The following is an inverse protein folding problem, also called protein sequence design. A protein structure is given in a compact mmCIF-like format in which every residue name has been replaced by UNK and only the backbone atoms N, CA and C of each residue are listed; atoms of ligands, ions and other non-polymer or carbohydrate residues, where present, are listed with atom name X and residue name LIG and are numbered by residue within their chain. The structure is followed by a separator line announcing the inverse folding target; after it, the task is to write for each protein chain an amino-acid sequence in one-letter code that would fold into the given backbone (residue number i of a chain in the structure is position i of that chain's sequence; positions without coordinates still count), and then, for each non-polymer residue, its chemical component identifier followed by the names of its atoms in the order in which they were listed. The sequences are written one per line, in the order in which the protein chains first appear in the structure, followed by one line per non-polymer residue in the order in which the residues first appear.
data_IF_122012181013
#
_entry.id   IF_122012181013
#
_cell.length_a   1.000
_cell.length_b   1.000
_cell.length_c   1.000
_cell.angle_alpha   90.00
_cell.angle_beta   90.00
_cell.angle_gamma   90.00
#
_symmetry.space_group_name_H-M   'P 1'
#
loop_
_entity.id
_entity.type
_entity.pdbx_description
1 polymer ?
#
# COMPACT_ATOMS: atom_id res chain seq x y z
N UNK A 1 -4.68 23.67 1.15
CA UNK A 1 -4.29 22.42 0.85
C UNK A 1 -4.72 21.31 1.69
N UNK A 2 -4.35 21.32 3.32
CA UNK A 2 -5.15 20.72 4.23
C UNK A 2 -6.56 20.45 4.15
N UNK A 3 -7.01 21.49 4.30
CA UNK A 3 -8.44 21.52 4.32
C UNK A 3 -9.46 21.27 3.26
N UNK A 4 -9.04 21.09 2.12
CA UNK A 4 -9.84 20.16 1.52
C UNK A 4 -8.84 18.74 1.69
N UNK A 5 -7.92 18.08 1.71
CA UNK A 5 -7.64 16.81 2.07
C UNK A 5 -9.00 16.23 3.18
N UNK A 6 -8.93 16.91 4.55
CA UNK A 6 -9.83 16.86 5.61
C UNK A 6 -11.14 16.88 4.69
N UNK A 7 -11.50 17.40 4.19
CA UNK A 7 -13.14 17.46 3.58
C UNK A 7 -13.10 16.05 2.34
N UNK A 8 -12.22 15.72 1.77
CA UNK A 8 -12.21 14.46 0.63
C UNK A 8 -12.13 13.32 1.63
N UNK A 9 -11.12 13.26 2.84
CA UNK A 9 -10.55 12.05 3.70
C UNK A 9 -12.07 11.90 4.73
N UNK A 10 -12.45 12.57 4.81
CA UNK A 10 -14.17 12.69 5.86
C UNK A 10 -15.29 12.07 3.92
N UNK A 11 -15.29 12.07 3.68
CA UNK A 11 -16.00 11.95 2.35
C UNK A 11 -15.97 10.04 2.18
N UNK A 12 -14.48 10.16 2.35
CA UNK A 12 -13.54 8.94 1.94
C UNK A 12 -14.53 7.60 2.69
N UNK A 13 -14.76 8.32 4.24
CA UNK A 13 -15.37 7.58 5.12
C UNK A 13 -16.63 6.87 5.07
N UNK A 14 -17.44 7.78 4.75
CA UNK A 14 -18.73 7.72 4.57
C UNK A 14 -19.80 7.12 2.65
N UNK A 15 -18.15 7.11 2.20
CA UNK A 15 -19.17 6.75 0.72
C UNK A 15 -18.99 5.30 0.72
N UNK A 16 -20.26 4.21 0.05
CA UNK A 16 -20.15 3.15 -0.22
C UNK A 16 -19.79 3.03 -1.57
N UNK A 17 -19.53 4.03 -2.20
CA UNK A 17 -19.73 3.46 -4.09
C UNK A 17 -17.95 3.44 -4.18
N UNK A 18 -18.10 1.74 -4.71
CA UNK A 18 -16.53 1.52 -5.22
C UNK A 18 -15.80 2.23 -6.01
N UNK A 19 -16.45 2.86 -6.92
CA UNK A 19 -15.79 3.39 -8.04
C UNK A 19 -15.23 4.80 -7.42
N UNK A 20 -16.54 6.00 -6.72
CA UNK A 20 -15.76 7.20 -6.16
C UNK A 20 -14.60 6.80 -5.14
N UNK A 21 -14.75 5.49 -3.91
CA UNK A 21 -13.64 5.39 -3.34
C UNK A 21 -12.39 5.41 -4.04
N UNK A 22 -12.40 4.65 -5.27
CA UNK A 22 -11.20 4.78 -5.87
C UNK A 22 -10.83 5.94 -6.80
N UNK A 23 -11.97 6.91 -7.07
CA UNK A 23 -11.82 8.68 -7.62
C UNK A 23 -10.92 8.63 -6.36
N UNK A 24 -11.25 9.14 -5.36
CA UNK A 24 -10.80 9.57 -3.93
C UNK A 24 -9.60 8.88 -3.60
N UNK A 25 -9.44 7.83 -3.62
CA UNK A 25 -7.64 7.32 -3.50
C UNK A 25 -6.58 7.49 -4.52
N UNK A 26 -6.81 7.80 -5.89
CA UNK A 26 -6.10 8.09 -6.95
C UNK A 26 -5.72 9.27 -6.22
N UNK A 27 -7.03 10.84 -6.19
CA UNK A 27 -6.71 11.66 -5.44
C UNK A 27 -5.71 12.19 -4.95
N UNK A 28 -6.16 11.43 -3.45
CA UNK A 28 -5.08 11.24 -2.71
C UNK A 28 -3.46 10.72 -3.11
N UNK A 29 -3.14 9.74 -3.71
CA UNK A 29 -2.18 9.28 -4.24
C UNK A 29 -1.27 10.43 -5.15
N UNK A 30 -2.03 11.17 -5.42
CA UNK A 30 -1.34 11.87 -6.89
C UNK A 30 -0.71 12.97 -6.24
N UNK A 31 -1.04 13.61 -4.67
CA UNK A 31 -0.23 14.31 -3.70
C UNK A 31 1.60 14.50 -4.34
N UNK A 32 1.82 15.96 -4.03
CA UNK A 32 3.26 15.64 -4.10
C UNK A 32 4.05 15.84 -2.50
N UNK A 33 3.29 15.82 -1.59
CA UNK A 33 3.38 16.73 -0.25
C UNK A 33 3.81 15.04 0.24
N UNK A 34 5.05 14.49 0.47
CA UNK A 34 5.01 13.82 1.33
C UNK A 34 5.32 13.72 2.43
N UNK A 35 4.71 14.65 3.38
CA UNK A 35 4.24 14.23 4.68
C UNK A 35 2.84 13.22 4.48
N UNK A 36 1.94 13.99 3.64
CA UNK A 36 0.91 13.47 3.59
C UNK A 36 0.94 12.04 3.04
N UNK A 37 1.84 11.60 2.25
CA UNK A 37 2.06 10.34 1.54
C UNK A 37 2.14 9.40 2.98
N UNK A 38 3.11 10.01 3.53
CA UNK A 38 3.61 8.81 5.03
C UNK A 38 2.43 8.94 5.68
N UNK A 39 1.61 9.91 5.95
CA UNK A 39 0.71 10.05 6.97
C UNK A 39 -0.45 8.72 5.86
N UNK A 40 -0.97 9.12 4.80
CA UNK A 40 -1.70 8.16 3.88
C UNK A 40 -1.45 6.29 4.36
N UNK A 41 0.22 6.12 4.08
CA UNK A 41 0.57 4.66 4.02
C UNK A 41 0.99 4.47 5.68
N UNK A 42 1.05 5.51 6.77
CA UNK A 42 0.20 4.75 8.30
C UNK A 42 -1.06 4.42 8.38
N UNK A 43 -2.26 5.13 7.75
CA UNK A 43 -3.01 4.97 8.05
C UNK A 43 -3.75 3.39 7.58
N UNK A 44 -2.80 3.60 6.37
CA UNK A 44 -3.47 2.02 5.50
C UNK A 44 -2.98 0.79 6.12
N UNK A 45 -2.01 1.24 6.53
CA UNK A 45 -0.90 0.14 7.30
C UNK A 45 -1.65 -0.24 9.00
N UNK A 46 -2.32 1.07 9.41
CA UNK A 46 -2.72 0.62 10.70
C UNK A 46 -4.49 0.21 10.63
N UNK A 47 -4.78 -1.02 10.73
CA UNK A 47 -5.71 -1.63 11.22
C UNK A 47 -6.47 -1.50 12.19
N UNK A 48 -5.59 -1.26 12.71
CA UNK A 48 -6.35 -1.39 14.23
C UNK A 48 -7.01 -0.04 14.71
N UNK A 49 -6.84 1.01 13.75
CA UNK A 49 -7.70 2.41 14.08
C UNK A 49 -8.77 2.04 13.24
N UNK A 50 -9.29 1.16 12.48
CA UNK A 50 -10.32 1.02 11.78
C UNK A 50 -11.14 2.44 11.21
N UNK A 51 -9.65 3.10 10.68
CA UNK A 51 -10.09 4.02 9.71
C UNK A 51 -10.23 3.89 8.00
N UNK A 52 -9.81 2.88 7.96
CA UNK A 52 -10.04 2.61 6.23
C UNK A 52 -10.39 0.98 6.53
N UNK A 53 -11.55 0.73 5.72
CA UNK A 53 -12.24 -0.09 5.23
C UNK A 53 -11.23 -1.46 4.62
N UNK A 54 -10.99 -2.44 5.10
CA UNK A 54 -10.26 -3.85 5.17
C UNK A 54 -10.07 -4.01 3.53
N UNK A 55 -10.85 -4.01 2.69
CA UNK A 55 -10.98 -3.87 1.07
C UNK A 55 -10.65 -2.94 0.40
N UNK A 56 -10.35 -1.53 1.19
CA UNK A 56 -10.08 -0.62 0.31
C UNK A 56 -8.54 -0.37 0.61
N UNK A 57 -7.87 -1.29 1.06
CA UNK A 57 -6.35 -0.82 2.11
C UNK A 57 -5.71 -1.36 0.47
N UNK A 58 -5.74 -2.29 0.07
CA UNK A 58 -4.52 -2.52 -1.04
C UNK A 58 -4.99 -1.46 -2.12
N UNK A 59 -6.14 -1.15 -2.07
CA UNK A 59 -6.38 -0.32 -3.53
C UNK A 59 -5.79 0.67 -3.25
N UNK A 60 -5.87 1.43 -1.98
CA UNK A 60 -5.25 2.75 -1.71
C UNK A 60 -3.38 2.30 -1.48
N UNK A 61 -2.75 1.49 -1.06
CA UNK A 61 -1.24 1.57 -0.85
C UNK A 61 -0.88 1.05 -2.22
N UNK A 62 -1.67 0.28 -3.35
CA UNK A 62 -1.34 0.22 -5.47
C UNK A 62 -1.21 1.61 -5.15
N UNK A 63 -2.27 2.54 -5.20
CA UNK A 63 -2.20 3.83 -5.47
C UNK A 63 -0.88 4.66 -5.39
N UNK A 64 -0.87 5.04 -3.98
CA UNK A 64 0.48 5.94 -3.49
C UNK A 64 1.38 4.90 -4.19
N UNK A 65 1.54 4.29 -3.92
CA UNK A 65 2.97 2.76 -4.69
C UNK A 65 3.18 3.34 -6.02
N UNK A 66 2.44 3.66 -6.56
CA UNK A 66 2.77 3.66 -8.33
C UNK A 66 3.02 5.48 -8.87
N UNK A 67 3.26 6.36 -7.69
CA UNK A 67 3.73 7.72 -7.37
C UNK A 67 5.04 7.85 -7.64
N UNK A 68 5.79 8.46 -8.45
CA UNK A 68 7.43 8.41 -8.27
C UNK A 68 8.00 8.61 -7.58
N UNK A 69 7.28 9.81 -6.79
CA UNK A 69 7.86 10.52 -5.42
C UNK A 69 7.83 9.52 -3.97
N UNK A 70 7.13 9.09 -4.38
CA UNK A 70 6.86 7.74 -2.74
C UNK A 70 7.02 6.11 -2.99
N UNK A 71 7.86 6.15 -4.66
CA UNK A 71 7.90 4.81 -5.35
C UNK A 71 8.80 3.54 -3.98
N UNK A 72 9.86 4.60 -3.72
CA UNK A 72 10.94 4.02 -2.37
C UNK A 72 10.42 3.79 -1.15
N UNK A 73 9.41 5.09 -0.57
CA UNK A 73 9.27 5.09 1.11
C UNK A 73 7.79 3.96 0.84
N UNK A 74 7.10 3.85 0.02
CA UNK A 74 6.31 3.01 0.02
C UNK A 74 6.83 1.57 0.02
N UNK A 75 7.44 1.39 -0.64
CA UNK A 75 8.35 -0.27 -0.52
C UNK A 75 9.05 -0.50 0.06
N UNK A 76 9.85 0.23 0.69
CA UNK A 76 9.99 -0.07 2.28
C UNK A 76 8.97 -0.13 3.30
N UNK A 77 7.77 0.88 3.52
CA UNK A 77 7.27 0.05 4.43
C UNK A 77 6.42 -0.91 3.99
N UNK A 78 5.68 -1.47 2.64
CA UNK A 78 5.61 -2.84 2.37
C UNK A 78 6.21 -3.68 2.77
N UNK A 79 7.20 -3.90 2.17
CA UNK A 79 8.44 -4.65 2.90
C UNK A 79 8.58 -5.08 4.50
N UNK A 80 8.42 -3.63 5.00
CA UNK A 80 8.47 -3.86 6.80
C UNK A 80 7.29 -4.47 7.25
N UNK A 81 5.86 -3.73 6.39
CA UNK A 81 4.84 -4.72 7.15
C UNK A 81 3.88 -6.68 6.41
N UNK A 82 5.42 -6.96 5.29
CA UNK A 82 5.16 -8.23 4.78
C UNK A 82 4.27 -9.41 5.26
N UNK A 83 4.54 -9.87 6.96
CA UNK A 83 4.14 -10.40 7.42
C UNK A 83 2.49 -10.33 8.16
N UNK A 84 1.96 -9.04 7.92
CA UNK A 84 0.75 -8.47 8.18
C UNK A 84 0.25 -8.26 6.79
N UNK A 85 0.53 -7.90 5.61
CA UNK A 85 -0.30 -7.67 5.15
C UNK A 85 -0.31 -9.31 4.36
N UNK A 86 0.62 -11.06 4.26
CA UNK A 86 0.29 -11.87 4.06
C UNK A 86 -0.83 -12.35 4.84
N UNK A 87 -0.97 -12.35 6.38
CA UNK A 87 -1.75 -12.42 7.32
C UNK A 87 -2.84 -12.20 7.10
N UNK A 88 -3.44 -10.78 6.75
CA UNK A 88 -4.59 -9.98 6.71
C UNK A 88 -5.33 -10.07 5.85
N UNK A 89 -4.54 -10.55 4.55
CA UNK A 89 -4.80 -10.43 3.19
C UNK A 89 -4.64 -11.69 2.32
N UNK A 90 -4.29 -12.75 3.09
CA UNK A 90 -4.16 -14.10 2.38
C UNK A 90 -2.70 -14.07 1.17
N UNK A 91 -2.80 -15.06 1.19
CA UNK A 91 -1.30 -15.52 0.30
C UNK A 91 -1.96 -15.24 -1.37
N UNK A 92 -2.92 -15.34 -1.62
CA UNK A 92 -3.07 -14.92 -3.38
C UNK A 92 -2.89 -13.40 -3.31
N UNK A 93 -4.12 -12.84 -2.26
CA UNK A 93 -3.85 -11.19 -3.06
C UNK A 93 -3.04 -10.67 -2.71
N UNK A 94 -1.85 -11.31 -1.56
CA UNK A 94 -0.78 -10.91 -1.61
C UNK A 94 0.29 -11.16 -2.60
N UNK A 95 0.20 -12.04 -3.27
CA UNK A 95 1.27 -12.46 -4.14
C UNK A 95 0.90 -11.33 -5.28
N UNK A 96 -0.31 -11.05 -5.74
CA UNK A 96 -1.01 -10.29 -6.57
C UNK A 96 -0.51 -8.67 -6.12
N UNK A 97 -1.08 -8.66 -4.89
CA UNK A 97 0.31 -7.33 -4.82
C UNK A 97 1.23 -6.70 -4.96
N UNK A 98 1.92 -7.77 -4.61
CA UNK A 98 3.69 -7.20 -4.53
C UNK A 98 3.96 -7.77 -6.50
N UNK A 99 3.28 -8.07 -6.82
CA UNK A 99 3.55 -8.43 -8.51
C UNK A 99 3.35 -7.22 -9.12
N UNK A 100 1.52 -6.39 -8.74
CA UNK A 100 1.67 -5.22 -9.54
C UNK A 100 2.65 -3.92 -8.69
N UNK A 101 2.88 -3.90 -7.56
CA UNK A 101 3.94 -3.29 -6.90
C UNK A 101 5.34 -3.05 -7.83
N UNK A 102 5.77 -4.40 -8.27
CA UNK A 102 7.49 -4.60 -8.63
C UNK A 102 7.33 -4.42 -10.12
N UNK A 103 6.36 -4.08 -10.77
CA UNK A 103 6.09 -4.13 -12.31
C UNK A 103 6.58 -2.80 -12.75
N UNK A 104 6.92 -1.77 -12.06
CA UNK A 104 7.23 -0.69 -12.47
C UNK A 104 9.00 -0.47 -12.10
N UNK A 105 9.15 -1.54 -11.18
CA UNK A 105 10.93 -1.58 -10.80
C UNK A 105 11.91 -1.25 -12.23
N UNK A 106 12.22 -0.55 -12.00
CA UNK A 106 13.79 0.33 -12.98
C UNK A 106 15.04 0.54 -12.71
N UNK A 107 15.13 -0.49 -11.34
CA UNK A 107 16.89 -0.19 -11.15
C UNK A 107 16.80 -1.86 -10.58
N UNK A 108 18.23 -1.73 -10.46
CA UNK A 108 18.94 -3.00 -10.35
C UNK A 108 19.00 -3.11 -8.85
N UNK A 109 18.90 -2.15 -7.85
CA UNK A 109 18.67 -2.25 -6.48
C UNK A 109 17.17 -3.14 -6.36
N UNK A 110 16.20 -2.30 -6.63
CA UNK A 110 14.64 -2.98 -6.54
C UNK A 110 14.56 -4.29 -7.13
N UNK A 111 15.18 -5.11 -8.06
CA UNK A 111 14.99 -6.20 -8.26
C UNK A 111 15.89 -6.72 -6.99
N UNK A 112 17.25 -6.54 -6.53
CA UNK A 112 17.51 -7.13 -5.81
C UNK A 112 17.17 -7.15 -4.63
N UNK A 113 16.25 -6.29 -4.13
CA UNK A 113 15.58 -6.38 -2.76
C UNK A 113 14.82 -7.30 -3.01
N UNK A 114 13.66 -7.15 -3.74
CA UNK A 114 12.85 -7.96 -4.07
C UNK A 114 13.00 -9.52 -4.01
N UNK A 115 14.40 -10.30 -5.04
CA UNK A 115 14.51 -11.25 -4.96
C UNK A 115 15.03 -12.31 -3.69
N UNK A 116 15.66 -10.89 -2.68
CA UNK A 116 15.98 -11.27 -0.96
C UNK A 116 15.35 -11.37 -0.28
N UNK A 117 13.86 -10.46 -0.53
CA UNK A 117 12.84 -10.35 0.64
C UNK A 117 11.82 -11.88 0.21
N UNK A 118 11.80 -12.44 -1.12
CA UNK A 118 10.62 -13.22 -1.79
C UNK A 118 11.78 -14.60 -1.41
N UNK A 119 13.04 -14.77 -1.20
CA UNK A 119 13.57 -15.55 -0.24
C UNK A 119 13.16 -16.16 0.83
N UNK A 120 13.40 -15.11 1.27
CA UNK A 120 13.59 -15.28 2.88
C UNK A 120 11.95 -15.28 3.37
N UNK A 121 11.10 -15.20 2.71
CA UNK A 121 9.18 -15.37 2.70
C UNK A 121 9.32 -16.60 2.53
N UNK A 122 9.87 -17.53 1.47
CA UNK A 122 9.67 -18.82 0.91
C UNK A 122 10.59 -19.40 2.01
N UNK A 123 11.49 -19.16 1.84
CA UNK A 123 12.14 -19.66 3.54
C UNK A 123 11.14 -19.77 4.55
N UNK A 124 10.66 -18.78 5.16
CA UNK A 124 9.91 -18.69 6.43
C UNK A 124 8.63 -19.42 5.89
N UNK A 125 7.81 -19.30 5.02
CA UNK A 125 6.76 -20.52 4.76
C UNK A 125 6.95 -21.81 4.73
N UNK A 126 8.20 -22.33 4.25
CA UNK A 126 8.90 -23.62 4.48
C UNK A 126 9.11 -23.82 5.66
N UNK A 127 9.51 -23.45 6.51
CA UNK A 127 9.91 -23.78 8.12
C UNK A 127 7.96 -23.89 8.87
N UNK A 128 7.12 -22.96 8.35
CA UNK A 128 6.15 -23.52 9.13
C UNK A 128 5.41 -24.42 8.39
N UNK A 129 5.41 -25.57 7.61
CA UNK A 129 5.11 -26.71 6.78
C UNK A 129 5.33 -27.72 7.67
#
# INVERSE_FOLDING_TARGET
NRTLFQFLFHQYQIINDTQEILRLQSGFACTQDIQLIRYLLEIYFNSNLNIIRQNDILSGIRLICRNSISINDCWSYVRSKWKYLLKNFGHYDFISFIQELTKKFNTKQQLNEFELVIEQTMNQVRVML
#
